data_IF_641723783068
#
_entry.id   IF_641723783068
#
_cell.length_a   1.000
_cell.length_b   1.000
_cell.length_c   1.000
_cell.angle_alpha   90.00
_cell.angle_beta   90.00
_cell.angle_gamma   90.00
#
_symmetry.space_group_name_H-M   'P 1'
#
loop_
_entity.id
_entity.type
_entity.pdbx_description
1 polymer ?
#
# COMPACT_ATOMS: atom_id res chain seq x y z
N UNK A 1 22.41 43.27 6.16
CA UNK A 1 21.19 43.08 5.29
C UNK A 1 20.49 43.19 4.30
N UNK A 2 21.55 44.17 3.04
CA UNK A 2 21.42 43.68 1.57
C UNK A 2 21.25 42.39 1.31
N UNK A 3 22.91 41.99 1.64
CA UNK A 3 22.96 40.15 1.38
C UNK A 3 22.33 39.56 1.83
N UNK A 4 21.22 39.35 2.66
CA UNK A 4 20.17 38.95 3.66
C UNK A 4 19.23 38.97 2.68
N UNK A 5 18.69 40.03 2.21
CA UNK A 5 17.66 39.86 1.36
C UNK A 5 18.06 39.73 -0.25
N UNK A 6 18.09 39.89 -0.68
CA UNK A 6 19.17 38.79 -2.01
C UNK A 6 19.15 37.40 -1.55
N UNK A 7 19.80 37.14 -0.90
CA UNK A 7 19.51 35.71 -0.26
C UNK A 7 18.17 35.12 -0.17
N UNK A 8 17.42 35.75 0.34
CA UNK A 8 15.67 35.16 0.92
C UNK A 8 15.14 35.23 -0.67
N UNK A 9 15.87 36.09 -1.88
CA UNK A 9 15.07 36.38 -2.98
C UNK A 9 15.24 35.26 -3.82
N UNK A 10 16.59 34.99 -3.87
CA UNK A 10 17.10 33.86 -4.69
C UNK A 10 16.36 32.36 -3.79
N UNK A 11 16.44 32.33 -2.90
CA UNK A 11 15.87 31.06 -2.30
C UNK A 11 14.57 31.02 -2.76
N UNK A 12 13.78 32.00 -2.38
CA UNK A 12 12.26 32.22 -2.68
C UNK A 12 12.23 32.00 -4.00
N UNK A 13 12.82 32.44 -5.12
CA UNK A 13 12.90 32.40 -6.76
C UNK A 13 13.14 30.82 -6.79
N UNK A 14 14.38 29.85 -6.54
CA UNK A 14 14.54 28.34 -6.30
C UNK A 14 13.18 27.94 -5.92
N UNK A 15 12.53 28.01 -4.68
CA UNK A 15 11.35 27.50 -4.52
C UNK A 15 10.25 27.88 -4.94
N UNK A 16 9.96 28.66 -5.89
CA UNK A 16 8.98 29.27 -7.19
C UNK A 16 9.28 28.19 -8.15
N UNK A 17 10.75 27.93 -8.39
CA UNK A 17 11.21 27.20 -9.90
C UNK A 17 10.60 25.69 -9.68
N UNK A 18 10.77 24.93 -8.69
CA UNK A 18 10.65 23.79 -7.73
C UNK A 18 9.24 23.74 -8.15
N UNK A 19 8.71 24.41 -7.53
CA UNK A 19 6.77 24.52 -7.50
C UNK A 19 6.51 23.95 -8.68
N UNK A 20 6.95 24.79 -9.79
CA UNK A 20 6.78 25.14 -11.01
C UNK A 20 6.73 23.56 -11.38
N UNK A 21 8.08 23.28 -11.42
CA UNK A 21 8.45 21.95 -12.21
C UNK A 21 7.86 20.75 -11.77
N UNK A 22 7.55 20.56 -10.06
CA UNK A 22 6.61 19.83 -9.69
C UNK A 22 5.01 19.85 -9.59
N UNK A 23 4.05 21.00 -10.47
CA UNK A 23 3.04 20.94 -10.75
C UNK A 23 3.22 20.32 -12.09
N UNK A 24 4.10 20.80 -12.94
CA UNK A 24 3.97 20.26 -14.41
C UNK A 24 4.11 18.51 -14.09
N UNK A 25 5.38 17.83 -13.68
CA UNK A 25 5.30 16.56 -13.47
C UNK A 25 4.18 16.08 -12.59
N UNK A 26 3.55 17.14 -11.24
CA UNK A 26 1.95 16.30 -11.30
C UNK A 26 0.78 15.71 -12.80
N UNK A 27 1.18 17.02 -13.34
CA UNK A 27 0.09 17.35 -14.00
C UNK A 27 0.23 16.31 -15.49
N UNK A 28 1.53 15.77 -15.85
CA UNK A 28 2.18 14.96 -16.60
C UNK A 28 1.97 13.73 -16.24
N UNK A 29 2.25 13.04 -15.31
CA UNK A 29 1.86 12.13 -14.46
C UNK A 29 0.23 12.04 -14.46
N UNK A 30 -0.62 12.66 -13.91
CA UNK A 30 -2.13 12.67 -13.88
C UNK A 30 -2.46 12.24 -15.96
N UNK A 31 -1.85 13.21 -16.46
CA UNK A 31 -2.65 12.73 -17.64
C UNK A 31 -2.11 11.18 -18.45
N UNK A 32 -1.35 10.48 -17.80
CA UNK A 32 -0.62 9.33 -18.17
C UNK A 32 -0.85 8.62 -17.38
N UNK A 33 -1.62 8.41 -16.38
CA UNK A 33 -2.08 7.55 -15.36
C UNK A 33 -3.04 6.67 -15.80
N UNK A 34 -2.22 5.03 -15.85
CA UNK A 34 -3.00 4.01 -16.07
C UNK A 34 -3.77 3.17 -14.49
N UNK A 35 -4.56 2.16 -14.66
CA UNK A 35 -5.15 1.52 -13.77
C UNK A 35 -3.73 0.75 -13.16
N UNK A 36 -3.92 0.63 -11.63
CA UNK A 36 -2.45 -0.89 -11.16
C UNK A 36 -1.32 0.19 -11.18
N UNK A 37 -0.98 1.44 -11.83
CA UNK A 37 0.36 2.39 -12.27
C UNK A 37 1.10 2.16 -10.31
N UNK A 38 1.84 2.17 -10.50
CA UNK A 38 2.17 2.29 -8.88
C UNK A 38 3.60 3.76 -9.76
N UNK A 39 3.52 4.97 -8.53
CA UNK A 39 4.04 5.91 -8.64
C UNK A 39 4.75 5.47 -7.12
N UNK A 40 6.30 5.97 -7.30
CA UNK A 40 7.24 5.69 -6.10
C UNK A 40 7.48 6.75 -5.93
N UNK A 41 7.23 7.82 -6.10
CA UNK A 41 7.51 9.20 -5.37
C UNK A 41 6.19 9.49 -4.35
N UNK A 42 6.28 9.52 -3.27
CA UNK A 42 5.16 9.40 -2.14
C UNK A 42 4.85 11.03 -2.59
N UNK A 43 5.65 12.23 -1.91
CA UNK A 43 5.02 13.53 -2.51
C UNK A 43 4.46 13.85 -3.52
N UNK A 44 4.78 13.32 -4.74
CA UNK A 44 3.93 13.09 -6.08
C UNK A 44 2.85 13.04 -5.68
N UNK A 45 2.71 11.62 -5.37
CA UNK A 45 1.51 10.95 -5.22
C UNK A 45 0.37 11.60 -4.34
N UNK A 46 1.30 12.04 -3.10
CA UNK A 46 0.14 12.83 -2.52
C UNK A 46 -0.10 14.28 -3.11
N UNK A 47 0.21 14.68 -3.98
CA UNK A 47 -0.40 16.04 -4.11
C UNK A 47 -1.00 15.76 -5.91
N UNK A 48 -0.87 14.28 -6.63
CA UNK A 48 -1.72 14.34 -7.08
C UNK A 48 -3.26 13.95 -6.95
N UNK A 49 -2.95 12.90 -5.36
CA UNK A 49 -4.22 12.79 -4.77
C UNK A 49 -4.97 13.80 -4.22
N UNK A 50 -4.65 14.74 -3.47
CA UNK A 50 -5.29 15.84 -3.10
C UNK A 50 -5.44 16.69 -4.19
N UNK A 51 -5.38 16.95 -5.60
CA UNK A 51 -5.38 17.38 -6.36
C UNK A 51 -7.08 16.98 -7.12
N UNK A 52 -6.48 15.47 -7.52
CA UNK A 52 -7.39 15.27 -8.40
C UNK A 52 -7.95 13.99 -7.87
N UNK A 53 -7.46 12.96 -6.98
CA UNK A 53 -8.36 11.98 -6.45
C UNK A 53 -9.24 12.57 -4.81
N UNK A 54 -9.45 13.44 -4.75
CA UNK A 54 -10.15 14.52 -3.33
C UNK A 54 -11.03 15.26 -3.76
N UNK A 55 -12.80 14.94 -3.12
CA UNK A 55 -13.63 16.31 -3.58
C UNK A 55 -13.27 17.45 -3.35
N UNK A 56 -12.19 17.88 -2.18
CA UNK A 56 -11.71 18.88 -1.93
C UNK A 56 -10.29 19.71 -3.13
N UNK A 57 -10.09 18.74 -4.05
CA UNK A 57 -8.86 19.31 -4.85
C UNK A 57 -10.12 19.85 -6.39
N UNK A 58 -9.41 19.36 -7.63
CA UNK A 58 -9.86 19.73 -8.86
C UNK A 58 -11.30 18.67 -9.47
N UNK A 59 -11.50 18.21 -8.15
CA UNK A 59 -12.12 16.58 -8.33
C UNK A 59 -11.69 14.86 -8.18
N UNK A 60 -12.78 13.77 -8.11
CA UNK A 60 -12.02 12.65 -7.69
C UNK A 60 -12.09 11.87 -9.69
N UNK A 61 -11.25 11.72 -9.94
CA UNK A 61 -11.16 11.14 -11.35
C UNK A 61 -10.20 9.73 -11.24
N UNK A 62 -9.45 9.22 -10.00
CA UNK A 62 -9.15 8.14 -9.22
C UNK A 62 -9.12 7.74 -8.22
N UNK A 63 -9.09 6.37 -7.76
CA UNK A 63 -8.65 6.00 -6.62
C UNK A 63 -7.30 5.77 -6.53
N UNK A 64 -6.53 5.95 -5.31
CA UNK A 64 -5.21 5.39 -5.38
C UNK A 64 -5.03 5.70 -3.64
N UNK A 65 -4.24 4.79 -3.43
CA UNK A 65 -3.87 3.89 -1.53
C UNK A 65 -2.86 3.68 -2.25
N UNK A 66 -2.29 3.41 -0.59
CA UNK A 66 -0.64 3.13 0.04
C UNK A 66 -1.01 1.80 0.41
N UNK A 67 0.46 0.97 0.30
CA UNK A 67 0.15 -0.22 1.63
C UNK A 67 -0.93 -1.53 1.08
N UNK A 68 -1.25 -2.47 2.35
CA UNK A 68 -1.93 -3.26 1.89
C UNK A 68 -3.46 -3.29 1.60
N UNK A 69 -3.80 -2.08 2.29
CA UNK A 69 -4.79 -1.47 2.13
C UNK A 69 -5.71 -0.88 0.33
N UNK A 70 -4.60 -0.58 -0.05
CA UNK A 70 -4.71 -0.43 -1.55
C UNK A 70 -4.84 -1.83 -2.28
N UNK A 71 -3.73 -2.81 -1.79
CA UNK A 71 -3.44 -4.22 -2.47
C UNK A 71 -5.05 -4.58 -2.34
N UNK A 72 -5.61 -5.03 -1.07
CA UNK A 72 -6.90 -5.85 -1.14
C UNK A 72 -8.26 -4.68 -1.57
N UNK A 73 -7.97 -3.59 -1.48
CA UNK A 73 -9.24 -3.32 -2.59
C UNK A 73 -9.14 -3.59 -4.16
N UNK A 74 -7.68 -3.80 -4.27
CA UNK A 74 -7.42 -4.80 -5.55
C UNK A 74 -7.91 -5.74 -6.53
N UNK A 75 -7.58 -6.70 -4.78
CA UNK A 75 -8.06 -7.66 -4.94
C UNK A 75 -9.71 -7.86 -4.53
N UNK A 76 -10.47 -7.60 -3.95
CA UNK A 76 -11.96 -7.05 -4.07
C UNK A 76 -12.40 -6.84 -4.89
N UNK A 77 -12.03 -6.12 -5.64
CA UNK A 77 -12.46 -5.91 -7.32
C UNK A 77 -12.33 -6.94 -8.47
N UNK A 78 -11.40 -7.78 -8.41
CA UNK A 78 -11.07 -8.40 -8.97
C UNK A 78 -12.00 -9.91 -9.73
N UNK A 79 -12.85 -9.81 -10.61
CA UNK A 79 -13.53 -10.83 -11.01
C UNK A 79 -12.35 -12.06 -11.43
N UNK A 80 -12.21 -13.09 -10.79
CA UNK A 80 -11.40 -14.44 -11.07
C UNK A 80 -12.13 -15.05 -12.32
N UNK A 81 -13.36 -15.34 -12.65
CA UNK A 81 -14.11 -15.73 -13.46
C UNK A 81 -13.33 -15.27 -14.77
N UNK A 82 -13.77 -13.67 -15.01
CA UNK A 82 -13.34 -13.02 -16.31
C UNK A 82 -11.65 -13.28 -16.54
N UNK A 83 -11.24 -13.03 -15.55
CA UNK A 83 -9.49 -13.44 -15.42
C UNK A 83 -8.78 -14.86 -16.05
N UNK A 84 -9.88 -15.73 -15.37
CA UNK A 84 -9.27 -17.21 -15.92
C UNK A 84 -9.57 -17.50 -17.06
N UNK A 85 -10.94 -16.84 -17.93
CA UNK A 85 -11.06 -17.10 -19.25
C UNK A 85 -10.00 -16.07 -20.06
N UNK A 86 -9.95 -14.95 -19.57
CA UNK A 86 -8.98 -14.23 -20.37
C UNK A 86 -7.18 -15.34 -20.34
N UNK A 87 -7.09 -15.49 -19.84
CA UNK A 87 -5.71 -16.05 -19.78
C UNK A 87 -6.06 -17.67 -20.23
N UNK A 88 -7.13 -18.17 -20.21
CA UNK A 88 -6.88 -19.45 -20.93
C UNK A 88 -7.43 -19.00 -22.52
N UNK A 89 -7.63 -17.95 -22.62
CA UNK A 89 -7.34 -17.35 -24.23
C UNK A 89 -6.24 -17.41 -24.74
N UNK A 90 -5.05 -16.16 -23.72
CA UNK A 90 -3.66 -16.45 -24.22
C UNK A 90 -2.70 -17.03 -23.99
N UNK A 91 -3.23 -18.20 -23.37
CA UNK A 91 -2.38 -19.40 -23.25
C UNK A 91 -2.81 -19.92 -24.94
N UNK A 92 -3.82 -20.15 -25.32
CA UNK A 92 -3.99 -20.45 -26.79
C UNK A 92 -3.45 -19.55 -28.13
N UNK A 93 -3.42 -18.49 -27.63
CA UNK A 93 -3.08 -17.50 -28.80
C UNK A 93 -1.57 -16.99 -28.68
N UNK A 94 -0.95 -16.84 -27.91
CA UNK A 94 0.33 -16.13 -27.07
C UNK A 94 1.43 -17.35 -27.27
N UNK A 95 2.93 -17.50 -27.79
CA UNK A 95 3.59 -18.15 -27.55
C UNK A 95 5.07 -17.62 -26.48
N UNK A 96 5.77 -18.74 -26.03
CA UNK A 96 6.92 -18.21 -25.01
C UNK A 96 6.77 -17.76 -23.88
N UNK A 97 7.64 -16.59 -23.41
CA UNK A 97 7.14 -16.22 -22.28
C UNK A 97 5.71 -15.83 -21.95
N UNK A 98 5.09 -15.35 -22.53
CA UNK A 98 4.05 -14.40 -22.14
C UNK A 98 2.87 -16.05 -21.90
N UNK A 99 3.39 -17.22 -23.12
CA UNK A 99 1.89 -18.25 -22.37
C UNK A 99 2.52 -18.76 -21.18
N UNK A 100 3.98 -18.78 -20.73
CA UNK A 100 4.37 -19.90 -19.60
C UNK A 100 3.96 -18.54 -18.33
N UNK A 101 4.10 -17.19 -18.37
CA UNK A 101 3.45 -16.39 -17.26
C UNK A 101 2.02 -16.52 -17.17
N UNK A 102 1.15 -17.01 -18.54
CA UNK A 102 -0.03 -16.94 -18.12
C UNK A 102 -0.50 -18.30 -17.43
N UNK A 103 0.08 -19.56 -18.33
CA UNK A 103 -0.36 -20.56 -17.04
C UNK A 103 0.37 -20.53 -15.87
N UNK A 104 1.29 -19.65 -15.40
CA UNK A 104 1.49 -19.43 -13.65
C UNK A 104 0.74 -18.89 -12.98
N UNK A 105 -0.31 -17.85 -13.91
CA UNK A 105 -1.01 -16.85 -13.26
C UNK A 105 -2.10 -17.89 -13.09
N UNK A 106 -2.96 -18.69 -14.20
CA UNK A 106 -3.93 -19.19 -14.20
C UNK A 106 -4.04 -20.56 -13.10
N UNK A 107 -2.92 -21.45 -13.20
CA UNK A 107 -2.70 -22.01 -11.93
C UNK A 107 -3.53 -21.23 -10.42
N UNK A 108 -3.04 -20.31 -9.65
CA UNK A 108 -3.23 -19.35 -8.90
C UNK A 108 -4.60 -18.96 -9.08
N UNK A 109 -4.96 -18.34 -10.41
CA UNK A 109 -6.49 -17.95 -10.59
C UNK A 109 -7.76 -19.47 -10.13
N UNK A 110 -6.78 -20.40 -11.15
CA UNK A 110 -7.80 -21.44 -11.17
C UNK A 110 -8.03 -22.20 -9.83
N UNK A 111 -6.82 -22.16 -8.82
CA UNK A 111 -6.90 -22.58 -7.33
C UNK A 111 -8.46 -21.72 -6.64
N UNK A 112 -8.33 -20.47 -6.39
CA UNK A 112 -8.98 -19.60 -6.56
C UNK A 112 -10.52 -19.80 -6.86
N UNK A 113 -10.61 -20.03 -7.81
CA UNK A 113 -11.92 -20.27 -9.04
C UNK A 113 -12.82 -21.49 -8.01
N UNK A 114 -11.78 -22.84 -7.84
CA UNK A 114 -12.20 -24.30 -7.00
C UNK A 114 -12.34 -24.23 -5.43
N UNK A 115 -11.70 -23.18 -4.67
CA UNK A 115 -12.08 -23.12 -3.52
C UNK A 115 -12.76 -22.04 -3.39
N UNK A 116 -13.86 -21.92 -1.89
CA UNK A 116 -14.37 -21.02 -1.49
C UNK A 116 -13.48 -19.74 -1.20
N UNK A 117 -12.36 -19.55 -1.49
CA UNK A 117 -11.47 -18.78 -0.47
C UNK A 117 -11.42 -17.46 -1.81
N UNK A 118 -11.09 -16.39 -0.88
CA UNK A 118 -11.51 -15.37 -1.67
C UNK A 118 -9.89 -14.36 -1.93
N UNK A 119 -9.40 -13.85 -2.48
CA UNK A 119 -7.93 -13.46 -2.93
C UNK A 119 -8.04 -12.03 -1.59
N UNK A 120 -8.80 -11.78 -1.06
CA UNK A 120 -8.42 -10.73 -0.27
C UNK A 120 -8.45 -11.18 1.45
N UNK A 121 -8.65 -12.01 1.41
CA UNK A 121 -8.49 -12.98 2.60
C UNK A 121 -6.71 -13.04 2.88
N UNK A 122 -6.15 -13.02 1.82
CA UNK A 122 -4.71 -12.93 2.31
C UNK A 122 -4.00 -11.62 3.02
N UNK A 123 -4.64 -10.32 3.06
CA UNK A 123 -4.82 -9.35 3.82
C UNK A 123 -5.36 -9.23 5.09
N UNK A 124 -4.71 -9.26 6.06
CA UNK A 124 -4.81 -9.30 7.20
C UNK A 124 -5.62 -8.66 8.35
N UNK A 125 -6.89 -8.30 8.91
CA UNK A 125 -7.40 -7.28 9.41
C UNK A 125 -7.20 -7.37 10.66
N UNK A 126 -7.85 -9.04 11.20
CA UNK A 126 -7.99 -9.63 12.63
C UNK A 126 -6.57 -10.59 12.47
N UNK A 127 -5.96 -10.04 13.36
CA UNK A 127 -4.60 -10.82 13.52
C UNK A 127 -4.36 -12.06 15.25
N UNK A 128 -4.83 -13.19 14.60
CA UNK A 128 -4.89 -13.96 15.46
C UNK A 128 -3.98 -14.30 16.17
N UNK A 129 -4.69 -14.46 17.99
CA UNK A 129 -3.36 -14.24 18.93
C UNK A 129 -3.63 -16.22 19.72
N UNK A 130 -2.14 -16.62 19.64
CA UNK A 130 -2.16 -18.11 20.38
C UNK A 130 -2.51 -17.89 21.66
N UNK A 131 -3.28 -18.64 21.80
CA UNK A 131 -3.99 -19.12 23.34
C UNK A 131 -2.66 -19.27 24.09
N UNK A 132 -2.45 -18.41 25.34
CA UNK A 132 -1.36 -18.56 26.79
C UNK A 132 -1.11 -19.91 27.12
N UNK A 133 -1.84 -21.03 27.12
CA UNK A 133 -1.35 -22.02 26.98
C UNK A 133 -0.18 -23.06 26.23
N UNK A 134 -0.36 -22.59 24.90
CA UNK A 134 0.68 -22.97 23.99
C UNK A 134 2.29 -21.86 23.82
N UNK A 135 2.00 -20.46 24.88
CA UNK A 135 2.75 -19.27 24.90
C UNK A 135 3.07 -19.31 26.48
N UNK A 136 3.59 -20.15 26.99
CA UNK A 136 3.90 -20.03 28.42
C UNK A 136 5.19 -19.16 28.98
N UNK A 137 5.03 -18.49 30.35
CA UNK A 137 6.27 -17.72 30.68
C UNK A 137 6.35 -18.61 31.90
N UNK A 138 7.42 -18.82 31.87
CA UNK A 138 8.25 -19.73 33.13
C UNK A 138 8.96 -18.87 33.98
N UNK A 139 8.69 -18.55 35.11
CA UNK A 139 9.34 -18.06 36.12
C UNK A 139 10.60 -18.68 36.37
N UNK A 140 12.13 -18.40 36.65
CA UNK A 140 12.71 -18.81 36.69
C UNK A 140 13.26 -18.22 38.68
N UNK A 141 14.43 -19.23 38.34
CA UNK A 141 15.29 -18.65 39.92
C UNK A 141 15.65 -17.59 40.09
N UNK A 142 15.13 -16.59 41.34
CA UNK A 142 15.90 -15.62 41.46
C UNK A 142 15.04 -14.25 40.82
N UNK A 143 13.65 -14.55 40.39
CA UNK A 143 12.49 -13.56 40.27
C UNK A 143 12.63 -13.47 38.43
N UNK A 144 13.41 -13.71 37.92
CA UNK A 144 13.46 -13.89 36.44
C UNK A 144 12.50 -14.41 35.66
N UNK A 145 11.61 -13.92 34.78
CA UNK A 145 11.16 -14.72 33.74
C UNK A 145 11.83 -14.88 32.43
N UNK A 146 11.73 -16.04 32.28
CA UNK A 146 11.68 -17.06 30.88
C UNK A 146 10.62 -16.94 30.01
N UNK A 147 10.65 -16.12 28.74
CA UNK A 147 9.66 -15.63 27.73
C UNK A 147 10.16 -16.27 26.44
N UNK A 148 8.65 -16.96 25.75
CA UNK A 148 8.62 -17.29 24.42
C UNK A 148 9.28 -16.03 23.47
N UNK A 149 9.89 -16.10 22.42
CA UNK A 149 9.99 -14.72 21.27
C UNK A 149 8.57 -14.65 20.94
N UNK A 150 8.02 -15.23 21.17
CA UNK A 150 6.40 -15.00 20.28
C UNK A 150 5.57 -14.03 21.21
N UNK A 151 5.79 -13.67 22.60
CA UNK A 151 5.28 -12.77 23.35
C UNK A 151 5.77 -11.13 22.37
N UNK A 152 7.58 -11.45 23.22
CA UNK A 152 7.84 -10.69 22.59
C UNK A 152 7.37 -9.65 20.92
N UNK A 153 7.76 -10.57 19.77
CA UNK A 153 6.77 -10.25 18.31
C UNK A 153 4.87 -9.74 18.61
N UNK A 154 4.25 -10.36 19.85
CA UNK A 154 3.14 -9.70 19.38
C UNK A 154 3.10 -8.78 20.67
N UNK A 155 3.92 -8.24 21.60
CA UNK A 155 4.31 -6.89 22.11
C UNK A 155 4.34 -5.71 21.10
N UNK A 156 5.24 -6.65 20.16
CA UNK A 156 5.78 -5.37 19.48
C UNK A 156 4.43 -4.49 18.51
N UNK A 157 3.72 -5.69 17.64
CA UNK A 157 2.82 -5.60 17.21
C UNK A 157 1.87 -4.55 17.63
N UNK A 158 1.44 -4.99 19.17
CA UNK A 158 0.10 -4.49 19.62
C UNK A 158 0.70 -2.89 20.35
N UNK A 159 2.06 -2.72 20.60
CA UNK A 159 2.46 -1.27 20.76
C UNK A 159 2.46 -0.67 19.43
N UNK A 160 2.54 -0.77 18.02
CA UNK A 160 2.71 0.05 16.89
C UNK A 160 1.44 -0.11 16.30
N UNK A 161 0.22 -0.79 16.86
CA UNK A 161 -0.81 -0.85 16.33
C UNK A 161 -1.71 0.11 17.50
N UNK A 162 -1.60 0.15 18.67
CA UNK A 162 -1.79 1.21 19.51
C UNK A 162 -1.40 2.76 19.33
N UNK A 163 -0.21 2.31 18.88
CA UNK A 163 0.74 3.48 18.49
C UNK A 163 -0.57 4.69 17.08
N UNK A 164 -0.19 3.61 16.49
CA UNK A 164 -0.94 4.00 15.11
C UNK A 164 -2.36 4.74 15.55
N UNK A 165 -3.32 4.16 16.32
CA UNK A 165 -4.68 4.32 16.31
C UNK A 165 -4.87 5.87 17.44
N UNK A 166 -3.24 6.14 17.82
CA UNK A 166 -3.83 7.68 18.88
C UNK A 166 -2.81 8.52 18.15
N UNK A 167 -2.38 7.86 16.82
CA UNK A 167 -1.95 9.33 15.71
C UNK A 167 -3.11 9.61 15.22
N UNK A 168 -3.42 8.18 14.73
CA UNK A 168 -5.05 8.92 13.82
C UNK A 168 -6.08 9.54 14.18
N UNK A 169 -6.15 9.47 15.72
CA UNK A 169 -7.69 9.86 17.01
C UNK A 169 -6.83 11.59 17.35
N UNK A 170 -5.13 11.79 16.88
CA UNK A 170 -4.87 12.96 16.91
C UNK A 170 -5.06 13.76 15.72
N UNK A 171 -5.63 13.23 14.27
CA UNK A 171 -5.54 14.08 12.90
C UNK A 171 -4.08 14.49 12.82
N UNK A 172 -3.02 13.66 13.34
CA UNK A 172 -1.52 13.65 12.80
C UNK A 172 -1.79 13.32 11.46
N UNK A 173 -0.81 14.10 10.47
CA UNK A 173 -1.00 14.15 9.15
C UNK A 173 -0.20 12.82 8.55
N UNK A 174 -1.03 12.12 7.63
CA UNK A 174 -0.06 10.92 6.85
C UNK A 174 1.15 11.49 6.40
#
# INVERSE_FOLDING_TARGET
MYQDIESRREDTREAAVDSVNRLEETWNLFRELEPKQIVNDEQLFRELKDRFGSPYGFGVYFAGGMGAEAIRELLKDLDLKAEAKLLRETIKTSKGQKQQRAIKRLKVVSAFVTSENKPEWMILEAVPVIPPELRPMVQLDGGRFATSDLNDLYRRVINRNNRLKRLLDLGAPE
#
